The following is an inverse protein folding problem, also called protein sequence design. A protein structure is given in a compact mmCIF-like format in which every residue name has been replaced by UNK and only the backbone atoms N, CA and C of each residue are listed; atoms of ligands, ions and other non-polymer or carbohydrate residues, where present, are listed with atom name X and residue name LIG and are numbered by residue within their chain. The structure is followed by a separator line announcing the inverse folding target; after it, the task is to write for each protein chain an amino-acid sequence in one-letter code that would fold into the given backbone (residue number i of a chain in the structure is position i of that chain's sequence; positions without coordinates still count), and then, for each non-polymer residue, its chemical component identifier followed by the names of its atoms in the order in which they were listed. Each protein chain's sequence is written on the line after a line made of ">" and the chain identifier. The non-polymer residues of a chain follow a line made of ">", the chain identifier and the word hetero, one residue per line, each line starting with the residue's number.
data_IF_965040072193
#
_entry.id   IF_965040072193
#
_cell.length_a   1.000
_cell.length_b   1.000
_cell.length_c   1.000
_cell.angle_alpha   90.00
_cell.angle_beta   90.00
_cell.angle_gamma   90.00
#
_symmetry.space_group_name_H-M   'P 1'
#
loop_
_entity.id
_entity.type
_entity.pdbx_description
1 polymer ?
#
# COMPACT_ATOMS: atom_id res chain seq x y z
N UNK A 1 54.08 -15.66 -18.97
CA UNK A 1 55.50 -15.22 -17.95
C UNK A 1 54.77 -15.81 -16.59
N UNK A 2 54.75 -16.60 -16.09
CA UNK A 2 55.72 -17.80 -15.78
C UNK A 2 56.90 -17.44 -14.88
N UNK A 3 56.57 -17.71 -13.45
CA UNK A 3 57.07 -17.95 -12.17
C UNK A 3 59.08 -18.13 -12.48
N UNK A 4 59.34 -18.39 -11.32
CA UNK A 4 59.51 -17.94 -10.20
C UNK A 4 61.07 -17.68 -9.42
N UNK A 5 61.48 -17.67 -8.27
CA UNK A 5 62.43 -18.39 -7.32
C UNK A 5 62.88 -17.72 -6.17
N UNK A 6 62.61 -18.21 -4.84
CA UNK A 6 63.26 -18.82 -4.06
C UNK A 6 64.86 -18.74 -3.58
N UNK A 7 65.07 -18.63 -2.42
CA UNK A 7 65.99 -19.14 -1.24
C UNK A 7 67.39 -18.00 -0.93
N UNK A 8 67.73 -18.73 0.38
CA UNK A 8 68.51 -19.03 0.78
C UNK A 8 69.27 -17.77 2.06
N UNK A 9 69.71 -18.13 2.91
CA UNK A 9 70.67 -19.47 3.83
C UNK A 9 71.04 -18.90 5.10
N UNK A 10 70.97 -19.71 5.73
CA UNK A 10 72.31 -19.71 6.96
C UNK A 10 72.90 -19.00 7.37
N UNK A 11 73.57 -18.88 8.94
CA UNK A 11 74.04 -19.77 9.93
C UNK A 11 74.73 -19.19 11.24
N UNK A 12 75.64 -19.73 11.82
CA UNK A 12 75.22 -20.25 13.46
C UNK A 12 76.60 -19.64 13.93
N UNK A 13 76.61 -20.02 15.39
CA UNK A 13 77.96 -19.83 16.43
C UNK A 13 77.84 -20.21 17.46
N UNK A 14 78.22 -21.29 17.74
CA UNK A 14 78.53 -22.36 18.56
C UNK A 14 79.68 -22.52 19.53
N UNK A 15 79.92 -22.62 20.92
CA UNK A 15 81.29 -22.55 21.27
C UNK A 15 81.01 -22.70 22.80
N UNK A 16 81.11 -23.83 23.81
CA UNK A 16 81.90 -25.04 23.42
C UNK A 16 81.64 -25.99 24.78
N UNK A 17 81.98 -27.31 24.80
CA UNK A 17 81.69 -28.17 26.04
C UNK A 17 83.79 -28.00 26.42
N UNK A 18 82.92 -27.93 27.59
CA UNK A 18 84.79 -28.84 28.24
C UNK A 18 83.76 -29.43 29.80
N UNK A 19 84.62 -30.91 29.31
CA UNK A 19 84.20 -31.92 30.72
C UNK A 19 84.94 -32.12 32.13
N UNK A 20 84.55 -32.71 32.78
CA UNK A 20 84.98 -32.47 34.50
C UNK A 20 86.45 -32.65 34.36
N UNK A 21 87.11 -32.00 35.48
CA UNK A 21 88.59 -32.69 35.94
C UNK A 21 88.76 -32.37 37.71
N UNK A 22 89.09 -33.43 38.32
CA UNK A 22 90.29 -33.64 39.40
C UNK A 22 89.85 -32.67 40.88
N UNK A 23 89.31 -31.32 40.58
CA UNK A 23 88.90 -30.51 41.80
C UNK A 23 87.20 -30.80 42.70
N UNK A 24 87.15 -31.85 41.94
CA UNK A 24 85.90 -33.07 42.98
C UNK A 24 86.31 -33.34 43.96
N UNK A 25 87.54 -33.30 44.75
CA UNK A 25 87.97 -33.91 45.73
C UNK A 25 88.83 -33.18 47.45
N UNK A 26 88.77 -31.44 47.41
CA UNK A 26 89.20 -30.95 48.47
C UNK A 26 88.04 -29.63 48.38
N UNK A 27 87.45 -29.76 49.71
CA UNK A 27 86.56 -28.91 50.82
C UNK A 27 85.26 -28.67 50.21
N UNK A 28 84.37 -30.00 50.60
CA UNK A 28 84.39 -30.54 51.89
C UNK A 28 84.32 -30.42 53.19
N UNK A 29 84.34 -28.93 53.34
CA UNK A 29 83.93 -28.55 54.81
C UNK A 29 84.02 -26.92 54.50
N UNK A 30 83.13 -26.06 54.25
CA UNK A 30 82.19 -25.66 55.11
C UNK A 30 81.12 -25.29 54.41
N UNK A 31 80.12 -26.55 54.92
CA UNK A 31 78.55 -26.47 54.49
C UNK A 31 78.04 -26.03 55.87
N UNK A 32 77.67 -24.80 56.13
CA UNK A 32 77.63 -24.47 57.42
C UNK A 32 77.51 -22.74 57.33
N UNK A 33 76.05 -22.39 57.57
CA UNK A 33 75.32 -21.15 57.45
C UNK A 33 75.17 -20.34 56.15
N UNK A 34 74.00 -20.56 56.09
CA UNK A 34 73.04 -19.28 55.39
C UNK A 34 72.27 -20.21 53.84
N UNK A 35 71.75 -21.11 53.87
CA UNK A 35 70.41 -21.41 52.85
C UNK A 35 69.47 -20.89 53.74
N UNK A 36 69.11 -19.92 54.11
CA UNK A 36 67.64 -19.64 54.61
C UNK A 36 66.33 -19.92 53.02
N UNK A 37 65.76 -21.07 53.00
CA UNK A 37 64.83 -21.35 52.18
C UNK A 37 63.78 -19.73 52.12
N UNK A 38 63.70 -19.43 50.60
CA UNK A 38 62.32 -18.98 49.87
C UNK A 38 62.22 -19.95 48.59
N UNK A 39 61.11 -20.64 48.51
CA UNK A 39 60.97 -21.39 47.85
C UNK A 39 60.31 -20.68 46.20
N UNK A 40 60.81 -20.70 45.46
CA UNK A 40 60.24 -19.80 44.13
C UNK A 40 58.86 -20.08 43.75
N UNK A 41 58.21 -21.36 44.18
CA UNK A 41 57.29 -21.75 43.47
C UNK A 41 55.96 -20.66 44.39
N UNK A 42 56.42 -20.00 45.33
CA UNK A 42 55.42 -19.06 45.83
C UNK A 42 55.27 -17.67 44.69
N UNK A 43 55.81 -17.31 43.93
CA UNK A 43 56.08 -16.07 43.39
C UNK A 43 54.86 -16.15 42.50
N UNK A 44 54.57 -17.35 41.52
CA UNK A 44 54.14 -17.87 40.28
C UNK A 44 52.64 -17.93 41.02
N UNK A 45 51.83 -17.31 42.49
CA UNK A 45 50.32 -16.86 42.86
C UNK A 45 50.29 -16.02 43.01
N UNK A 46 50.73 -14.75 42.71
CA UNK A 46 50.46 -13.78 43.29
C UNK A 46 50.03 -12.60 41.61
N UNK A 47 50.02 -13.09 40.33
CA UNK A 47 49.09 -11.94 39.57
C UNK A 47 48.53 -13.17 38.63
N UNK A 48 47.71 -12.97 39.79
CA UNK A 48 45.92 -12.95 38.51
C UNK A 48 45.97 -12.09 37.70
N UNK A 49 46.20 -12.41 36.49
CA UNK A 49 45.66 -11.60 35.82
C UNK A 49 44.45 -11.60 35.24
N UNK A 50 43.62 -12.06 35.69
CA UNK A 50 42.20 -12.01 35.64
C UNK A 50 41.82 -10.78 36.82
N UNK A 51 42.76 -10.85 38.17
CA UNK A 51 42.20 -10.10 39.16
C UNK A 51 42.61 -8.53 38.43
N UNK A 52 43.45 -8.70 37.59
CA UNK A 52 43.95 -6.83 37.09
C UNK A 52 43.04 -6.61 35.56
N UNK A 53 42.11 -7.89 35.06
CA UNK A 53 41.48 -7.58 34.31
C UNK A 53 40.19 -7.46 35.30
N UNK A 54 39.91 -7.63 36.10
CA UNK A 54 39.10 -7.35 36.92
C UNK A 54 38.43 -5.87 37.64
N UNK A 55 39.78 -5.20 37.67
CA UNK A 55 40.13 -4.15 37.92
C UNK A 55 39.59 -3.03 37.35
N UNK A 56 39.82 -3.62 35.72
CA UNK A 56 39.11 -2.44 34.81
C UNK A 56 37.96 -3.03 34.09
N UNK A 57 36.77 -2.39 34.69
CA UNK A 57 35.61 -2.73 34.07
C UNK A 57 35.77 -1.78 33.40
N UNK A 58 35.56 -1.84 31.79
CA UNK A 58 35.61 -1.33 30.99
C UNK A 58 34.02 -0.48 31.02
N UNK A 59 33.21 -1.01 31.80
CA UNK A 59 31.97 -0.53 32.10
C UNK A 59 32.09 1.16 32.97
N UNK A 60 32.85 0.74 33.88
CA UNK A 60 33.30 1.71 34.34
C UNK A 60 33.91 3.15 34.31
N UNK A 61 34.78 2.66 33.16
CA UNK A 61 35.32 3.57 31.96
C UNK A 61 33.84 4.58 31.00
N UNK A 62 32.84 3.47 30.69
CA UNK A 62 32.04 3.82 29.84
C UNK A 62 31.11 4.63 30.67
N UNK A 63 30.73 4.41 32.71
CA UNK A 63 30.13 5.13 33.11
C UNK A 63 30.42 6.55 32.99
N UNK A 64 32.22 6.98 32.99
CA UNK A 64 32.41 8.08 33.03
C UNK A 64 32.67 9.05 31.66
N UNK A 65 32.15 8.38 30.90
CA UNK A 65 31.44 9.04 29.26
C UNK A 65 30.17 8.75 29.33
N UNK A 66 30.07 10.07 29.46
CA UNK A 66 28.71 10.51 29.65
C UNK A 66 27.83 10.94 28.16
N UNK A 67 28.10 9.65 27.15
CA UNK A 67 27.71 9.79 25.63
C UNK A 67 26.34 10.85 25.53
N UNK A 68 25.27 10.78 26.29
CA UNK A 68 24.38 11.54 26.36
C UNK A 68 24.93 13.58 26.60
N UNK A 69 26.00 13.59 27.48
CA UNK A 69 26.90 14.56 27.48
C UNK A 69 27.44 15.24 26.29
N UNK A 70 28.07 14.40 25.25
CA UNK A 70 28.96 14.49 24.15
C UNK A 70 27.66 14.27 23.00
N UNK A 71 26.22 13.73 22.74
CA UNK A 71 25.06 13.91 21.98
C UNK A 71 24.76 15.55 22.52
N UNK A 72 24.33 15.74 23.75
CA UNK A 72 24.07 16.88 24.11
C UNK A 72 24.73 18.20 23.43
N UNK A 73 26.42 17.76 23.24
CA UNK A 73 27.01 19.10 22.36
C UNK A 73 27.14 19.10 20.76
N UNK A 74 26.66 17.68 20.04
CA UNK A 74 25.99 17.94 18.69
C UNK A 74 24.70 17.66 18.41
N UNK A 75 24.19 18.96 18.33
CA UNK A 75 23.16 19.30 18.20
C UNK A 75 22.53 19.27 16.38
N UNK A 76 22.25 18.15 16.01
CA UNK A 76 21.92 17.68 15.03
C UNK A 76 20.72 18.64 14.22
N UNK A 77 19.70 19.23 14.97
CA UNK A 77 18.81 19.70 14.72
C UNK A 77 19.97 21.35 14.15
N UNK A 78 20.86 22.25 14.97
CA UNK A 78 21.35 23.26 14.42
C UNK A 78 22.68 22.71 13.01
N UNK A 79 22.71 21.61 12.84
CA UNK A 79 23.25 20.92 11.24
C UNK A 79 22.16 21.28 10.79
N UNK A 80 21.11 20.56 10.59
CA UNK A 80 19.85 20.52 9.92
C UNK A 80 19.67 22.33 9.45
N UNK A 81 19.41 23.21 10.58
CA UNK A 81 19.02 24.30 10.06
C UNK A 81 19.97 24.83 9.03
N UNK A 82 21.60 24.00 9.04
CA UNK A 82 22.29 24.96 7.58
C UNK A 82 22.05 23.97 6.48
N UNK A 83 21.07 23.04 6.29
CA UNK A 83 20.92 22.31 5.17
C UNK A 83 19.91 22.73 4.95
N UNK A 84 19.74 23.90 3.97
CA UNK A 84 18.62 24.68 3.51
C UNK A 84 17.56 22.68 2.33
N UNK A 85 16.91 21.98 3.04
CA UNK A 85 16.56 21.02 2.56
C UNK A 85 15.46 21.70 1.13
N UNK A 86 14.60 22.50 1.36
CA UNK A 86 13.83 23.32 0.74
C UNK A 86 14.04 23.76 -0.54
N UNK A 87 16.00 24.55 -0.49
CA UNK A 87 16.54 24.44 -1.66
C UNK A 87 17.18 23.15 -2.53
N UNK A 88 17.50 22.75 -1.89
CA UNK A 88 18.37 20.66 -2.47
C UNK A 88 17.20 20.00 -2.64
N UNK A 89 15.80 20.00 -2.34
CA UNK A 89 14.15 19.68 -3.07
C UNK A 89 14.01 20.12 -4.83
N UNK A 90 14.28 21.68 -4.61
CA UNK A 90 13.93 22.25 -5.49
C UNK A 90 15.12 22.19 -6.47
N UNK A 91 16.21 22.34 -6.53
CA UNK A 91 17.27 22.16 -7.10
C UNK A 91 16.75 20.60 -7.75
N UNK A 92 16.85 19.70 -7.41
CA UNK A 92 16.53 17.94 -7.61
C UNK A 92 15.03 18.16 -8.34
N UNK A 93 14.48 19.21 -8.69
CA UNK A 93 13.59 19.17 -9.49
C UNK A 93 12.34 17.95 -8.88
N UNK A 94 12.43 17.53 -7.88
CA UNK A 94 11.78 16.65 -7.39
C UNK A 94 9.97 16.77 -7.51
N UNK A 95 9.84 18.21 -7.28
CA UNK A 95 8.27 18.66 -7.20
C UNK A 95 8.12 18.39 -8.62
N UNK A 96 8.72 18.82 -10.00
CA UNK A 96 8.25 18.69 -11.18
C UNK A 96 8.32 17.08 -11.79
N UNK A 97 9.26 16.52 -11.24
CA UNK A 97 9.19 14.70 -11.40
C UNK A 97 7.95 14.14 -10.81
N UNK A 98 8.12 14.66 -9.15
CA UNK A 98 6.53 13.87 -8.64
C UNK A 98 5.13 14.41 -9.34
N UNK A 99 4.61 16.00 -9.77
CA UNK A 99 3.90 16.66 -10.29
C UNK A 99 3.83 15.89 -12.32
N UNK A 100 4.56 15.40 -12.41
CA UNK A 100 5.13 15.00 -14.52
C UNK A 100 4.72 13.29 -13.87
N UNK A 101 5.35 12.59 -13.35
CA UNK A 101 5.26 11.60 -13.19
C UNK A 101 3.74 10.95 -12.91
N UNK A 102 2.96 11.83 -11.74
CA UNK A 102 1.83 11.46 -11.02
C UNK A 102 0.44 12.34 -11.52
N UNK A 103 1.01 12.92 -13.01
CA UNK A 103 -0.20 13.65 -14.15
C UNK A 103 -0.30 12.43 -14.94
N UNK A 104 0.92 12.06 -15.34
CA UNK A 104 0.89 11.65 -16.94
C UNK A 104 0.21 9.96 -16.76
N UNK A 105 0.70 9.05 -15.30
CA UNK A 105 0.00 8.29 -15.06
C UNK A 105 -1.59 8.05 -14.80
N UNK A 106 -1.82 9.25 -14.35
CA UNK A 106 -3.47 9.33 -13.55
C UNK A 106 -4.43 10.14 -15.19
N UNK A 107 -4.39 10.86 -15.89
CA UNK A 107 -5.25 11.29 -17.23
C UNK A 107 -4.64 10.31 -18.50
N UNK A 108 -3.64 9.87 -18.70
CA UNK A 108 -3.74 9.35 -20.16
C UNK A 108 -3.64 8.04 -19.94
N UNK A 109 -3.66 7.27 -18.70
CA UNK A 109 -4.29 5.37 -18.61
C UNK A 109 -5.81 6.00 -18.24
N UNK A 110 -6.53 6.43 -17.74
CA UNK A 110 -7.61 6.46 -17.54
C UNK A 110 -8.43 6.98 -19.11
N UNK A 111 -8.07 7.53 -20.26
CA UNK A 111 -8.31 7.85 -21.70
C UNK A 111 -8.30 6.47 -22.36
N UNK A 112 -6.99 5.87 -22.12
CA UNK A 112 -7.08 4.52 -23.00
C UNK A 112 -7.78 3.38 -22.20
N UNK A 113 -7.84 3.36 -20.85
CA UNK A 113 -8.69 2.28 -20.22
C UNK A 113 -10.47 2.78 -20.97
N UNK A 114 -10.98 4.08 -21.04
CA UNK A 114 -12.10 4.45 -21.74
C UNK A 114 -12.31 4.32 -23.30
N UNK A 115 -11.12 4.12 -23.75
CA UNK A 115 -11.37 3.94 -25.26
C UNK A 115 -11.15 2.29 -25.05
N UNK A 116 -10.12 1.43 -24.34
CA UNK A 116 -11.00 -0.13 -24.47
C UNK A 116 -11.93 -0.51 -24.17
N UNK A 117 -12.57 0.28 -23.32
CA UNK A 117 -13.89 -0.25 -22.34
C UNK A 117 -14.94 -0.02 -23.68
N UNK A 118 -15.15 0.98 -24.60
CA UNK A 118 -16.02 1.36 -25.51
C UNK A 118 -15.49 0.41 -26.63
N UNK A 119 -14.41 0.17 -27.06
CA UNK A 119 -13.97 -1.24 -27.80
C UNK A 119 -14.55 -2.45 -27.43
N UNK A 120 -14.41 -3.13 -26.05
CA UNK A 120 -15.27 -3.63 -25.24
C UNK A 120 -16.73 -3.93 -25.31
N UNK A 121 -17.78 -2.93 -25.54
CA UNK A 121 -19.24 -2.81 -25.74
C UNK A 121 -18.94 -2.87 -27.22
N UNK A 122 -18.62 -2.71 -27.59
CA UNK A 122 -18.65 -2.70 -29.62
C UNK A 122 -18.56 -4.03 -29.68
N UNK A 123 -17.61 -5.41 -29.01
CA UNK A 123 -17.21 -6.49 -29.37
C UNK A 123 -18.49 -7.22 -28.49
N UNK A 124 -18.87 -6.89 -27.24
CA UNK A 124 -20.01 -7.34 -26.60
C UNK A 124 -20.75 -6.92 -27.70
N UNK A 125 -21.15 -6.39 -27.96
CA UNK A 125 -22.49 -5.76 -29.16
C UNK A 125 -22.76 -7.03 -30.48
N UNK A 126 -21.32 -6.83 -31.04
CA UNK A 126 -21.03 -7.78 -31.64
C UNK A 126 -20.97 -9.37 -31.38
N UNK A 127 -20.52 -9.78 -30.47
CA UNK A 127 -21.31 -11.21 -29.94
C UNK A 127 -22.53 -11.17 -29.93
N UNK A 128 -23.70 -10.35 -28.83
CA UNK A 128 -24.94 -10.56 -29.19
C UNK A 128 -25.47 -10.61 -30.33
N UNK A 129 -25.31 -9.63 -31.21
CA UNK A 129 -26.05 -9.54 -32.50
C UNK A 129 -25.62 -10.72 -33.15
N UNK A 130 -24.67 -11.25 -33.08
CA UNK A 130 -24.22 -12.99 -34.04
C UNK A 130 -25.07 -14.01 -33.41
N UNK A 131 -25.20 -13.83 -32.03
CA UNK A 131 -25.74 -14.90 -31.25
C UNK A 131 -27.38 -14.84 -31.42
N UNK A 132 -27.98 -13.43 -31.35
CA UNK A 132 -29.36 -13.30 -31.67
C UNK A 132 -30.00 -13.31 -33.49
N UNK A 133 -29.21 -13.04 -33.97
CA UNK A 133 -28.75 -13.69 -35.85
C UNK A 133 -29.84 -12.12 -35.88
N UNK A 134 -29.51 -10.75 -34.86
CA UNK A 134 -30.09 -9.82 -35.47
C UNK A 134 -28.88 -8.79 -35.65
N UNK A 135 -29.19 -8.02 -37.19
CA UNK A 135 -28.26 -7.24 -37.63
C UNK A 135 -29.06 -6.10 -37.13
N UNK A 136 -28.65 -5.02 -35.89
CA UNK A 136 -29.15 -4.04 -35.25
C UNK A 136 -27.83 -2.40 -35.18
N UNK A 137 -28.63 -1.67 -36.61
CA UNK A 137 -27.35 -0.26 -36.33
C UNK A 137 -27.81 0.33 -35.07
N UNK A 138 -27.56 0.17 -34.07
CA UNK A 138 -27.55 1.10 -32.55
C UNK A 138 -27.56 2.26 -33.19
N UNK A 139 -28.87 3.14 -32.89
CA UNK A 139 -28.95 4.38 -33.06
C UNK A 139 -27.88 5.38 -32.29
N UNK A 140 -27.37 6.51 -32.67
CA UNK A 140 -26.45 6.86 -31.88
C UNK A 140 -27.62 8.12 -30.93
N UNK A 141 -27.28 8.55 -29.75
CA UNK A 141 -28.42 9.59 -29.42
C UNK A 141 -27.54 10.80 -29.86
N UNK A 142 -28.61 11.71 -29.75
CA UNK A 142 -28.30 12.98 -30.23
C UNK A 142 -28.55 13.81 -29.22
N UNK A 143 -27.12 14.45 -28.78
CA UNK A 143 -27.51 15.48 -27.50
C UNK A 143 -28.90 16.55 -28.24
N UNK A 144 -29.67 17.06 -27.27
CA UNK A 144 -30.39 18.15 -27.56
C UNK A 144 -29.53 19.43 -27.22
N UNK A 145 -28.63 19.33 -26.84
CA UNK A 145 -28.38 20.95 -26.21
C UNK A 145 -27.15 21.28 -27.17
N UNK A 146 -26.24 20.31 -27.79
CA UNK A 146 -25.39 20.12 -28.62
C UNK A 146 -25.51 19.80 -30.46
N UNK A 147 -26.52 18.60 -30.18
CA UNK A 147 -26.39 18.39 -31.39
C UNK A 147 -25.62 17.10 -31.89
N UNK A 148 -24.81 17.16 -31.07
CA UNK A 148 -23.66 15.82 -31.14
C UNK A 148 -24.43 14.73 -31.60
N UNK A 149 -23.67 13.61 -32.22
CA UNK A 149 -24.09 12.22 -32.05
C UNK A 149 -23.63 11.56 -30.90
N UNK A 150 -24.00 11.08 -29.55
CA UNK A 150 -23.06 10.34 -28.43
C UNK A 150 -23.34 8.97 -28.65
N UNK A 151 -22.39 8.12 -28.51
CA UNK A 151 -22.73 6.32 -28.01
C UNK A 151 -23.78 6.29 -26.74
N UNK A 152 -24.34 5.08 -27.23
CA UNK A 152 -25.25 4.43 -26.10
C UNK A 152 -23.94 3.93 -25.42
N UNK A 153 -23.99 3.93 -24.09
CA UNK A 153 -23.48 2.94 -23.34
C UNK A 153 -24.05 1.45 -23.11
N UNK A 154 -22.78 0.41 -23.76
CA UNK A 154 -22.90 -0.79 -23.61
C UNK A 154 -23.07 -1.51 -22.14
N UNK A 155 -23.06 -2.88 -22.27
CA UNK A 155 -23.25 -3.81 -21.38
C UNK A 155 -21.96 -3.99 -20.71
N UNK A 156 -20.59 -3.63 -20.96
CA UNK A 156 -19.68 -4.05 -20.52
C UNK A 156 -18.74 -3.18 -19.65
N UNK A 157 -19.09 -1.56 -20.37
CA UNK A 157 -19.07 -0.23 -19.39
C UNK A 157 -19.78 -0.04 -17.79
N UNK A 158 -21.26 -0.51 -18.03
CA UNK A 158 -21.78 -0.34 -17.33
C UNK A 158 -21.85 -1.44 -16.13
N UNK A 159 -21.32 -2.79 -16.63
CA UNK A 159 -20.95 -3.64 -15.25
C UNK A 159 -19.83 -3.37 -14.49
N UNK A 160 -18.78 -2.81 -15.53
CA UNK A 160 -17.64 -2.06 -14.71
C UNK A 160 -17.94 -0.96 -13.59
N UNK A 161 -18.37 -0.25 -14.32
CA UNK A 161 -19.03 0.99 -13.40
C UNK A 161 -19.81 0.23 -11.69
N UNK A 162 -20.48 -0.44 -12.29
CA UNK A 162 -21.17 -1.22 -10.91
C UNK A 162 -20.42 -2.30 -9.80
N UNK A 163 -19.77 -2.54 -10.29
CA UNK A 163 -18.58 -3.24 -9.62
C UNK A 163 -17.75 -2.24 -8.91
N UNK A 164 -17.61 -1.02 -9.75
CA UNK A 164 -16.75 -0.30 -8.80
C UNK A 164 -17.59 0.55 -7.79
N UNK A 165 -18.84 1.15 -8.51
CA UNK A 165 -19.69 1.39 -7.33
C UNK A 165 -19.68 0.53 -6.17
N UNK A 166 -20.17 -0.53 -6.20
CA UNK A 166 -20.54 -1.47 -5.19
C UNK A 166 -18.78 -1.30 -3.84
N UNK A 167 -17.68 -1.86 -4.59
CA UNK A 167 -16.59 -1.77 -4.19
C UNK A 167 -16.84 -0.68 -3.24
N UNK A 168 -17.08 1.05 -3.42
CA UNK A 168 -17.51 2.13 -3.08
C UNK A 168 -18.74 2.18 -2.21
N UNK A 169 -19.60 1.61 -2.51
CA UNK A 169 -20.80 1.84 -1.41
C UNK A 169 -20.36 0.56 -0.34
N UNK A 170 -19.35 -0.64 -0.32
CA UNK A 170 -18.91 -1.31 0.33
C UNK A 170 -18.30 -1.03 1.44
N UNK A 171 -17.14 -0.18 0.78
CA UNK A 171 -15.98 0.65 1.55
C UNK A 171 -16.59 1.41 2.76
N UNK A 172 -17.78 2.36 2.01
CA UNK A 172 -17.89 3.43 2.94
C UNK A 172 -19.00 2.82 3.51
N UNK A 173 -19.85 1.92 3.57
CA UNK A 173 -20.53 1.50 4.60
C UNK A 173 -19.82 0.39 5.26
N UNK A 174 -18.65 -0.21 5.23
CA UNK A 174 -18.15 -0.80 6.36
C UNK A 174 -17.09 0.00 7.28
N UNK A 175 -16.61 1.31 6.75
CA UNK A 175 -16.00 2.54 7.44
C UNK A 175 -17.26 3.41 8.30
N UNK A 176 -18.31 3.78 7.89
CA UNK A 176 -19.66 4.11 8.54
C UNK A 176 -19.60 3.15 9.46
N UNK A 177 -20.30 1.40 9.50
CA UNK A 177 -20.66 0.83 10.61
C UNK A 177 -19.30 0.29 11.33
N UNK A 178 -18.26 0.11 11.03
CA UNK A 178 -17.00 0.21 12.20
C UNK A 178 -16.74 1.70 13.16
N UNK A 179 -17.57 2.97 12.56
CA UNK A 179 -17.52 4.38 13.40
C UNK A 179 -18.56 4.40 14.31
N UNK A 180 -19.88 3.58 13.80
CA UNK A 180 -20.45 3.72 14.54
C UNK A 180 -20.60 2.40 16.02
N UNK A 181 -19.71 1.73 15.81
CA UNK A 181 -19.79 0.69 16.56
C UNK A 181 -19.03 1.40 17.39
N UNK A 182 -17.58 1.74 17.12
CA UNK A 182 -16.77 2.11 17.92
C UNK A 182 -17.18 3.10 18.84
N UNK A 183 -18.29 4.52 18.37
CA UNK A 183 -18.71 4.64 19.15
C UNK A 183 -20.11 4.38 20.47
N UNK A 184 -20.80 3.19 20.00
CA UNK A 184 -21.93 2.70 20.50
C UNK A 184 -21.02 2.01 21.74
N UNK A 185 -19.90 1.34 21.41
CA UNK A 185 -18.93 0.96 22.78
C UNK A 185 -18.22 1.74 23.44
N UNK A 186 -17.63 3.03 22.98
CA UNK A 186 -17.44 4.00 23.45
C UNK A 186 -18.46 4.54 24.84
N UNK A 187 -19.61 4.59 24.15
CA UNK A 187 -20.74 5.06 25.64
C UNK A 187 -21.48 4.21 26.22
N UNK A 188 -21.09 2.54 25.73
CA UNK A 188 -21.74 1.62 26.77
C UNK A 188 -22.99 1.43 26.83
N UNK A 189 -23.13 2.29 24.78
CA UNK A 189 -24.50 1.84 24.82
C UNK A 189 -24.82 0.17 24.06
N UNK A 190 -23.94 -0.78 24.21
CA UNK A 190 -23.78 -1.89 23.85
C UNK A 190 -24.40 -3.12 24.04
N UNK A 191 -25.83 -2.88 23.81
CA UNK A 191 -26.94 -3.92 24.66
C UNK A 191 -27.70 -4.81 23.72
N UNK A 192 -27.41 -5.70 23.12
CA UNK A 192 -27.90 -6.47 21.89
C UNK A 192 -29.15 -6.85 22.39
N UNK A 193 -30.51 -6.55 21.88
CA UNK A 193 -31.98 -7.07 22.17
C UNK A 193 -31.85 -8.01 20.92
N UNK A 194 -31.81 -8.13 19.99
CA UNK A 194 -32.14 -8.44 18.97
C UNK A 194 -30.91 -9.81 18.82
N UNK A 195 -31.78 -11.36 18.43
CA UNK A 195 -31.00 -12.72 17.83
C UNK A 195 -30.58 -12.08 16.57
N UNK A 196 -29.06 -12.75 16.64
CA UNK A 196 -27.83 -12.95 15.46
C UNK A 196 -28.54 -12.48 13.96
N UNK A 197 -29.43 -13.52 13.71
CA UNK A 197 -30.54 -13.17 12.37
C UNK A 197 -31.01 -11.91 12.46
N UNK A 198 -31.61 -11.63 12.98
CA UNK A 198 -32.21 -10.16 13.03
C UNK A 198 -31.59 -8.84 12.82
N UNK A 199 -30.39 -9.02 12.75
CA UNK A 199 -29.33 -8.37 13.30
C UNK A 199 -28.59 -8.13 11.36
N UNK A 200 -28.22 -9.27 11.43
CA UNK A 200 -27.92 -9.50 9.51
C UNK A 200 -29.29 -8.86 8.76
N UNK A 201 -30.15 -9.43 9.33
CA UNK A 201 -31.59 -8.60 8.00
C UNK A 201 -31.06 -7.46 8.09
N UNK A 202 -31.40 -6.68 9.24
CA UNK A 202 -31.69 -5.03 9.64
C UNK A 202 -30.24 -4.68 8.84
N UNK A 203 -29.42 -5.26 8.96
CA UNK A 203 -27.60 -4.38 8.47
C UNK A 203 -27.90 -4.86 6.54
N UNK A 204 -28.83 -5.92 5.77
CA UNK A 204 -28.79 -5.63 4.34
C UNK A 204 -29.71 -5.10 4.63
N UNK A 205 -30.74 -5.02 5.13
CA UNK A 205 -31.32 -3.49 4.21
C UNK A 205 -30.88 -2.20 4.77
N UNK A 206 -29.90 -1.91 5.86
CA UNK A 206 -29.69 -0.44 5.88
C UNK A 206 -28.35 -0.68 4.44
N UNK A 207 -27.86 -1.66 4.52
CA UNK A 207 -26.90 -1.48 3.33
C UNK A 207 -27.46 -1.31 2.09
N UNK A 208 -29.10 -2.12 1.76
CA UNK A 208 -29.52 -1.29 0.61
C UNK A 208 -29.96 -0.34 0.30
N UNK A 209 -30.73 0.55 1.34
CA UNK A 209 -31.17 1.77 2.09
C UNK A 209 -29.78 3.02 1.44
N UNK A 210 -28.81 2.14 2.37
CA UNK A 210 -27.57 3.45 2.35
C UNK A 210 -26.93 3.93 0.54
N UNK A 211 -27.01 2.14 -0.33
CA UNK A 211 -26.94 2.02 -1.77
C UNK A 211 -27.60 2.84 -2.17
N UNK A 212 -29.09 3.01 -2.01
CA UNK A 212 -29.71 3.49 -3.11
C UNK A 212 -29.53 5.07 -2.82
N UNK A 213 -29.64 5.73 -1.45
CA UNK A 213 -28.88 7.02 -1.42
C UNK A 213 -27.90 6.99 -2.11
N UNK A 214 -26.98 6.49 -1.78
CA UNK A 214 -25.85 7.31 -2.47
C UNK A 214 -26.14 6.85 -4.11
N UNK A 215 -26.96 5.64 -4.75
CA UNK A 215 -26.84 6.07 -6.23
C UNK A 215 -27.58 6.99 -6.63
N UNK A 216 -29.12 7.69 -5.51
CA UNK A 216 -29.92 8.47 -6.35
C UNK A 216 -29.21 10.51 -5.81
N UNK A 217 -28.38 10.62 -4.84
CA UNK A 217 -27.72 11.72 -4.58
C UNK A 217 -26.72 11.96 -6.18
N UNK A 218 -25.74 10.63 -6.37
CA UNK A 218 -24.52 11.34 -7.51
C UNK A 218 -25.55 11.53 -8.21
N UNK A 219 -26.58 10.86 -8.66
CA UNK A 219 -27.12 10.57 -10.20
C UNK A 219 -27.90 12.22 -10.13
N UNK A 220 -28.47 13.14 -8.82
CA UNK A 220 -29.28 14.04 -9.00
C UNK A 220 -28.57 15.14 -9.31
N UNK A 221 -27.40 15.27 -8.31
CA UNK A 221 -26.47 16.40 -7.97
C UNK A 221 -25.09 15.96 -9.49
N UNK A 222 -24.95 14.71 -9.66
CA UNK A 222 -23.42 14.42 -10.59
C UNK A 222 -23.76 14.22 -12.08
N UNK A 223 -24.83 13.97 -12.02
CA UNK A 223 -24.94 13.07 -13.43
C UNK A 223 -25.10 11.83 -13.81
N UNK A 224 -24.25 11.28 -12.63
CA UNK A 224 -23.16 10.25 -12.59
C UNK A 224 -22.75 9.33 -11.40
N UNK A 225 -22.68 8.74 -11.34
CA UNK A 225 -22.18 7.56 -10.01
C UNK A 225 -20.68 7.69 -10.10
N UNK A 226 -19.66 7.36 -9.26
CA UNK A 226 -18.26 7.49 -8.98
C UNK A 226 -17.42 6.32 -10.09
N UNK A 227 -18.52 5.44 -9.87
CA UNK A 227 -17.95 3.96 -11.49
C UNK A 227 -18.63 4.48 -12.53
N UNK A 228 -19.61 5.44 -12.80
CA UNK A 228 -20.09 5.84 -14.36
C UNK A 228 -18.81 6.93 -14.55
N UNK A 229 -18.60 7.76 -13.63
CA UNK A 229 -17.89 8.70 -14.01
C UNK A 229 -16.59 8.59 -14.40
N UNK A 230 -15.89 7.41 -13.71
CA UNK A 230 -14.38 6.89 -14.46
C UNK A 230 -14.54 5.89 -15.49
N UNK A 231 -15.51 5.55 -15.67
CA UNK A 231 -15.90 5.10 -16.92
C UNK A 231 -16.38 5.68 -18.22
N UNK A 232 -16.34 7.36 -17.84
CA UNK A 232 -16.68 8.54 -18.69
C UNK A 232 -18.37 8.19 -19.27
N UNK A 233 -19.39 7.85 -18.51
CA UNK A 233 -20.62 7.70 -18.81
C UNK A 233 -21.07 9.04 -17.98
N UNK A 234 -22.44 9.39 -18.62
CA UNK A 234 -23.43 9.94 -17.76
C UNK A 234 -24.96 9.82 -18.17
N UNK A 235 -25.75 9.84 -16.97
CA UNK A 235 -26.99 9.41 -17.14
C UNK A 235 -28.03 10.66 -17.02
N UNK A 236 -28.78 10.71 -18.40
CA UNK A 236 -29.79 11.98 -18.46
C UNK A 236 -30.81 12.10 -19.13
N UNK A 237 -31.81 13.08 -19.09
CA UNK A 237 -32.77 12.28 -19.62
C UNK A 237 -32.76 12.50 -20.88
N UNK A 238 -33.39 11.83 -22.29
CA UNK A 238 -33.92 11.43 -23.61
C UNK A 238 -33.84 13.11 -24.04
N UNK A 239 -34.09 14.28 -23.46
CA UNK A 239 -34.45 15.95 -23.94
C UNK A 239 -33.24 16.31 -23.18
N UNK A 240 -32.26 15.55 -22.34
CA UNK A 240 -30.83 16.22 -22.06
C UNK A 240 -30.29 17.02 -21.08
N UNK A 241 -31.91 16.93 -20.25
CA UNK A 241 -32.01 17.39 -19.09
C UNK A 241 -31.45 16.51 -17.99
N UNK A 242 -30.60 17.35 -16.88
CA UNK A 242 -30.56 17.00 -15.31
C UNK A 242 -31.81 15.61 -15.16
N UNK A 243 -31.49 14.58 -14.19
CA UNK A 243 -32.42 13.33 -13.78
C UNK A 243 -32.45 13.87 -12.62
N UNK A 244 -34.07 14.75 -12.48
CA UNK A 244 -34.51 15.31 -11.06
C UNK A 244 -34.52 13.59 -9.84
N UNK A 245 -34.58 14.45 -8.71
CA UNK A 245 -34.07 13.55 -7.05
C UNK A 245 -35.42 12.39 -7.44
N UNK A 246 -36.39 12.87 -7.18
CA UNK A 246 -37.34 11.78 -7.56
C UNK A 246 -37.60 10.49 -8.12
N UNK A 247 -36.89 10.98 -9.50
CA UNK A 247 -37.02 9.98 -10.52
C UNK A 247 -35.31 9.43 -10.89
N UNK A 248 -34.38 9.88 -9.98
CA UNK A 248 -33.25 9.49 -9.52
C UNK A 248 -33.85 7.83 -7.99
N UNK A 249 -34.36 8.15 -7.19
CA UNK A 249 -34.51 7.17 -6.23
C UNK A 249 -35.89 6.43 -7.21
N UNK A 250 -36.27 6.53 -7.86
CA UNK A 250 -37.44 5.95 -8.75
C UNK A 250 -36.51 4.26 -9.36
N UNK A 251 -34.93 5.24 -9.58
CA UNK A 251 -33.54 4.60 -11.19
C UNK A 251 -33.34 3.50 -9.75
N UNK A 252 -33.12 4.22 -8.79
CA UNK A 252 -32.39 3.58 -7.36
C UNK A 252 -33.14 2.28 -7.20
N UNK A 253 -34.68 2.73 -6.47
CA UNK A 253 -35.28 1.85 -6.42
C UNK A 253 -35.36 0.46 -7.49
N UNK A 254 -36.02 0.51 -8.83
CA UNK A 254 -36.00 -0.16 -9.35
C UNK A 254 -34.43 -1.08 -9.92
N UNK A 255 -33.60 -0.28 -9.64
CA UNK A 255 -32.21 -0.90 -9.60
C UNK A 255 -31.90 -2.10 -8.23
N UNK A 256 -32.27 -1.55 -7.20
CA UNK A 256 -32.36 -2.94 -6.33
C UNK A 256 -33.14 -3.88 -6.63
N UNK A 257 -34.18 -3.85 -7.15
CA UNK A 257 -34.97 -4.83 -7.49
C UNK A 257 -34.48 -5.69 -8.57
N UNK A 258 -34.22 -4.78 -9.68
CA UNK A 258 -33.56 -5.89 -10.57
C UNK A 258 -32.42 -6.19 -10.06
N UNK A 259 -31.89 -6.12 -9.49
CA UNK A 259 -30.75 -6.95 -8.37
C UNK A 259 -30.87 -7.71 -7.77
N UNK A 260 -31.77 -7.81 -6.84
CA UNK A 260 -32.36 -8.75 -5.83
C UNK A 260 -32.47 -9.75 -7.23
N UNK A 261 -33.14 -9.84 -7.94
CA UNK A 261 -33.77 -10.58 -9.32
C UNK A 261 -32.26 -11.29 -10.02
N UNK A 262 -31.59 -11.55 -9.84
CA UNK A 262 -30.51 -11.97 -10.16
C UNK A 262 -29.36 -11.30 -11.73
N UNK A 263 -29.25 -10.07 -11.59
CA UNK A 263 -28.70 -9.53 -12.06
C UNK A 263 -29.55 -8.81 -13.89
N UNK A 264 -31.07 -9.89 -13.97
CA UNK A 264 -31.48 -9.91 -15.24
C UNK A 264 -32.01 -8.30 -15.98
N UNK A 265 -31.76 -7.11 -15.24
CA UNK A 265 -32.10 -6.52 -15.63
C UNK A 265 -30.33 -5.59 -16.47
N UNK A 266 -29.34 -6.05 -16.39
CA UNK A 266 -28.21 -6.45 -17.25
C UNK A 266 -27.93 -6.84 -18.33
N UNK A 267 -28.22 -7.79 -18.12
CA UNK A 267 -28.76 -9.22 -19.32
C UNK A 267 -29.57 -8.53 -20.74
N UNK A 268 -30.90 -7.90 -20.06
CA UNK A 268 -31.45 -6.90 -20.99
C UNK A 268 -30.72 -6.02 -21.48
N UNK A 269 -29.96 -4.96 -21.09
CA UNK A 269 -28.90 -4.11 -21.97
C UNK A 269 -28.71 -4.51 -23.09
N UNK A 270 -27.92 -6.29 -23.17
CA UNK A 270 -27.24 -6.71 -23.99
C UNK A 270 -28.29 -6.39 -25.19
N UNK A 271 -29.45 -6.69 -24.81
CA UNK A 271 -30.80 -7.42 -26.22
C UNK A 271 -31.31 -6.17 -26.66
N UNK A 272 -31.74 -5.10 -25.79
CA UNK A 272 -32.37 -4.29 -26.49
C UNK A 272 -31.34 -3.09 -27.21
N UNK A 273 -31.78 -2.12 -28.29
CA UNK A 273 -31.92 -0.97 -29.18
C UNK A 273 -31.19 -0.02 -29.01
N UNK A 274 -31.51 0.77 -27.82
CA UNK A 274 -31.36 1.36 -27.14
C UNK A 274 -30.05 1.46 -25.95
N UNK A 275 -30.08 -0.17 -25.63
CA UNK A 275 -29.26 -0.56 -24.53
C UNK A 275 -29.53 -0.30 -23.12
N UNK A 276 -30.77 0.11 -22.91
CA UNK A 276 -31.45 0.37 -21.79
C UNK A 276 -32.01 -0.47 -20.87
N UNK A 277 -31.55 -0.02 -19.31
CA UNK A 277 -31.90 -1.41 -18.37
C UNK A 277 -32.90 -0.98 -18.21
N UNK A 278 -33.73 -2.17 -17.33
CA UNK A 278 -35.03 -2.36 -17.20
C UNK A 278 -35.24 -0.84 -16.13
N UNK A 279 -34.40 -0.71 -15.24
CA UNK A 279 -34.05 0.56 -14.61
C UNK A 279 -34.38 2.26 -14.73
N UNK A 280 -33.67 1.79 -16.51
CA UNK A 280 -33.58 3.15 -17.02
C UNK A 280 -34.90 3.05 -17.90
N UNK A 281 -35.76 2.40 -17.71
CA UNK A 281 -37.11 2.10 -18.76
C UNK A 281 -37.92 2.66 -17.64
N UNK A 282 -38.07 2.37 -16.74
CA UNK A 282 -38.88 2.69 -15.56
C UNK A 282 -38.54 4.14 -15.15
N UNK A 283 -37.55 4.80 -14.87
CA UNK A 283 -37.14 6.18 -14.80
C UNK A 283 -36.97 7.49 -15.69
N UNK A 284 -37.34 6.41 -17.03
CA UNK A 284 -37.16 7.33 -18.72
C UNK A 284 -35.47 7.96 -18.91
N UNK A 285 -34.61 7.23 -18.20
CA UNK A 285 -33.30 7.73 -18.25
C UNK A 285 -32.82 6.94 -19.55
N UNK A 286 -31.55 7.82 -20.00
CA UNK A 286 -30.29 7.27 -20.58
C UNK A 286 -28.96 7.62 -20.49
N UNK A 287 -28.41 6.31 -20.92
CA UNK A 287 -26.85 6.36 -20.28
C UNK A 287 -26.12 6.87 -21.52
N UNK A 288 -25.26 7.47 -21.77
CA UNK A 288 -24.31 7.83 -22.75
C UNK A 288 -22.93 8.21 -22.45
N UNK A 289 -21.97 7.46 -23.33
CA UNK A 289 -20.59 8.07 -23.09
C UNK A 289 -20.32 9.87 -23.51
N UNK A 290 -19.72 10.05 -22.77
CA UNK A 290 -18.78 11.53 -23.13
C UNK A 290 -18.30 11.48 -23.89
N UNK A 291 -18.84 11.96 -24.87
CA UNK A 291 -17.67 12.35 -26.04
C UNK A 291 -16.74 13.74 -25.80
N UNK A 292 -15.43 13.74 -25.81
CA UNK A 292 -14.42 14.28 -25.93
C UNK A 292 -15.04 15.58 -26.72
N UNK A 293 -15.09 16.64 -26.25
CA UNK A 293 -14.18 18.44 -26.79
C UNK A 293 -13.26 18.52 -27.46
#
# INVERSE_FOLDING_TARGET
>A
MSTPARGRDAGPGQGQRQEPGLIGRVAGAVTGRMVGVVPIEAVLDNVDVNAVLDEVDVNRLLERIDLDRLMDRVDVDALLDRVDVERIVDRAGIPQIVAETTGHLAGGTLDLARARLADADRLAARITDRVTLRRRTRPAWRDPATGLPQAYAGAVSRLLAWLVDLGVVLAAYAGADAVLHLLVDAFGLSGTWLTDQGARLLAAVALGAWAAVYATICVAVAEATVGKWLVGLRVQRPDGTAVGPARALVRAAAFALSTSLGLAGLALIAFQRRSRGLHDLIAGTVVVHVGRR
#
